data_IF_909822553706
#
_entry.id   IF_909822553706
#
_cell.length_a   1.000
_cell.length_b   1.000
_cell.length_c   1.000
_cell.angle_alpha   90.00
_cell.angle_beta   90.00
_cell.angle_gamma   90.00
#
_symmetry.space_group_name_H-M   'P 1'
#
loop_
_entity.id
_entity.type
_entity.pdbx_description
1 polymer ?
#
# COMPACT_ATOMS: atom_id res chain seq x y z
N UNK A 1 8.37 -0.33 -14.76
CA UNK A 1 7.10 -1.11 -14.11
C UNK A 1 5.79 -0.24 -14.43
N UNK A 2 5.07 -1.02 -14.95
CA UNK A 2 3.60 -0.82 -14.87
C UNK A 2 2.73 -1.01 -13.75
N UNK A 3 2.81 0.06 -13.28
CA UNK A 3 2.07 0.02 -11.36
C UNK A 3 0.72 0.69 -11.51
N UNK A 4 -0.31 -0.66 -10.97
CA UNK A 4 -1.40 -0.39 -10.79
C UNK A 4 -1.97 -0.11 -9.21
N UNK A 5 -2.55 0.54 -9.28
CA UNK A 5 -2.56 1.26 -8.09
C UNK A 5 -4.17 1.10 -7.87
N UNK A 6 -5.18 0.69 -6.77
CA UNK A 6 -6.76 0.40 -6.61
C UNK A 6 -6.63 0.46 -5.64
N UNK A 7 -7.69 1.36 -4.91
CA UNK A 7 -8.25 2.12 -3.98
C UNK A 7 -9.35 1.85 -3.47
N UNK A 8 -9.93 1.16 -2.45
CA UNK A 8 -11.06 0.40 -1.89
C UNK A 8 -11.65 1.28 -0.46
N UNK A 9 -11.82 2.56 -1.02
CA UNK A 9 -11.99 3.37 0.50
C UNK A 9 -12.90 4.22 0.72
N UNK A 10 -14.35 3.28 0.65
CA UNK A 10 -15.95 4.22 0.11
C UNK A 10 -16.27 4.62 1.40
N UNK A 11 -15.62 4.79 2.62
CA UNK A 11 -15.93 5.06 3.99
C UNK A 11 -14.99 6.70 4.08
N UNK A 12 -14.47 7.09 2.65
CA UNK A 12 -13.67 7.94 2.46
C UNK A 12 -13.39 8.60 1.40
N UNK A 13 -14.69 9.04 1.10
CA UNK A 13 -14.82 9.63 -0.70
C UNK A 13 -14.36 11.13 -0.21
N UNK A 14 -14.02 11.79 0.68
CA UNK A 14 -13.65 13.21 0.55
C UNK A 14 -12.04 13.04 1.22
N UNK A 15 -11.59 12.34 1.36
CA UNK A 15 -10.17 11.74 1.54
C UNK A 15 -9.54 11.05 0.80
N UNK A 16 -10.01 10.25 -0.25
CA UNK A 16 -9.96 9.71 -1.32
C UNK A 16 -8.56 10.17 -2.41
N UNK A 17 -8.79 11.51 -2.41
CA UNK A 17 -7.49 12.40 -2.82
C UNK A 17 -5.88 11.96 -2.17
N UNK A 18 -6.63 12.40 -0.70
CA UNK A 18 -5.26 12.30 0.11
C UNK A 18 -4.56 11.10 0.42
N UNK A 19 -5.55 9.84 0.34
CA UNK A 19 -5.53 8.80 0.29
C UNK A 19 -4.45 7.75 -0.91
N UNK A 20 -4.88 8.84 -2.31
CA UNK A 20 -4.54 8.15 -3.03
C UNK A 20 -2.48 8.98 -3.49
N UNK A 21 -2.62 9.82 -3.21
CA UNK A 21 -1.16 10.70 -2.79
C UNK A 21 -0.41 10.37 -2.14
N UNK A 22 -1.11 9.92 -0.30
CA UNK A 22 -0.07 9.64 0.40
C UNK A 22 0.55 7.70 -0.18
N UNK A 23 -0.63 7.20 -0.44
CA UNK A 23 -0.02 5.78 -1.36
C UNK A 23 1.31 6.03 -1.89
N UNK A 24 0.88 6.81 -3.19
CA UNK A 24 1.94 7.29 -4.18
C UNK A 24 3.33 8.08 -3.63
N UNK A 25 3.19 8.49 -2.92
CA UNK A 25 4.10 9.04 -1.90
C UNK A 25 5.17 8.03 -1.07
N UNK A 26 4.58 6.94 -0.72
CA UNK A 26 4.56 6.00 0.33
C UNK A 26 5.23 4.86 -1.29
N UNK A 27 4.93 4.24 -2.05
CA UNK A 27 5.38 3.24 -3.21
C UNK A 27 6.44 4.23 -3.58
N UNK A 28 6.87 5.52 -4.45
CA UNK A 28 7.97 5.90 -4.50
C UNK A 28 9.24 6.24 -3.37
N UNK A 29 9.09 7.05 -2.54
CA UNK A 29 9.79 7.07 -1.78
C UNK A 29 10.30 5.61 -0.71
N UNK A 30 9.58 4.86 -0.70
CA UNK A 30 10.05 3.74 0.45
C UNK A 30 9.74 2.53 -0.01
N UNK A 31 8.86 2.02 -1.18
CA UNK A 31 8.83 0.57 -1.39
C UNK A 31 9.83 0.29 -3.06
N UNK A 32 9.83 1.61 -4.09
CA UNK A 32 10.49 1.55 -5.16
C UNK A 32 11.62 0.72 -5.08
N UNK A 33 12.95 1.24 -4.23
CA UNK A 33 14.18 0.20 -4.03
C UNK A 33 13.79 -0.90 -3.34
N UNK A 34 12.82 -1.40 -2.97
CA UNK A 34 12.81 -2.79 -2.40
C UNK A 34 11.87 -3.44 -3.45
N UNK A 35 10.97 -2.94 -4.45
CA UNK A 35 10.46 -3.62 -5.62
C UNK A 35 10.97 -3.71 -6.24
N UNK A 36 12.40 -2.83 -6.99
CA UNK A 36 13.32 -2.99 -8.53
C UNK A 36 13.71 -4.46 -8.83
N UNK A 37 14.22 -4.80 -7.50
CA UNK A 37 15.14 -6.41 -7.50
C UNK A 37 13.80 -7.17 -7.47
N UNK A 38 12.86 -7.04 -7.60
CA UNK A 38 11.65 -8.30 -7.97
C UNK A 38 11.40 -7.77 -10.02
N UNK A 39 11.71 -7.24 -10.44
CA UNK A 39 11.75 -7.08 -11.36
C UNK A 39 12.39 -6.94 -12.69
N UNK A 40 11.94 -7.99 -13.76
CA UNK A 40 12.83 -7.88 -14.65
C UNK A 40 13.05 -6.43 -15.59
N UNK A 41 13.80 -6.91 -16.88
CA UNK A 41 14.33 -5.65 -17.67
C UNK A 41 12.91 -5.35 -18.21
N UNK A 42 12.03 -6.00 -18.69
CA UNK A 42 10.70 -6.06 -19.33
C UNK A 42 9.67 -5.99 -19.01
N UNK A 43 8.61 -5.12 -18.91
CA UNK A 43 7.27 -5.11 -18.71
C UNK A 43 6.47 -5.61 -17.59
N UNK A 44 7.57 -5.97 -16.41
CA UNK A 44 6.62 -6.26 -15.57
C UNK A 44 5.69 -5.21 -15.10
N UNK A 45 4.54 -5.69 -14.69
CA UNK A 45 3.61 -5.43 -13.35
C UNK A 45 3.61 -5.25 -12.15
N UNK A 46 3.03 -4.38 -11.79
CA UNK A 46 3.28 -4.50 -10.10
C UNK A 46 1.73 -4.03 -9.78
N UNK A 47 1.17 -4.52 -8.55
CA UNK A 47 -0.53 -4.61 -8.80
C UNK A 47 -0.74 -4.01 -7.21
N UNK A 48 -0.85 -2.97 -6.67
CA UNK A 48 -1.37 -2.46 -4.92
C UNK A 48 -2.54 -2.15 -4.84
N UNK A 49 -3.22 -2.79 -4.16
CA UNK A 49 -4.68 -3.15 -3.75
C UNK A 49 -5.03 -2.43 -2.49
N UNK A 50 -5.33 -1.00 -2.12
CA UNK A 50 -5.24 -0.70 -0.77
C UNK A 50 -6.73 -0.74 -0.41
N UNK A 51 -6.72 -1.06 1.17
CA UNK A 51 -8.75 -1.17 1.33
C UNK A 51 -8.21 -0.48 2.28
N UNK A 52 -9.40 0.79 3.28
CA UNK A 52 -9.22 1.57 3.98
C UNK A 52 -11.03 1.64 4.58
N UNK A 53 -11.02 1.37 5.55
CA UNK A 53 -12.07 1.36 6.36
C UNK A 53 -12.23 2.04 7.90
N UNK A 54 -13.59 2.77 8.13
CA UNK A 54 -13.49 3.80 9.38
C UNK A 54 -13.62 2.45 9.97
N UNK A 55 -13.25 1.98 11.06
CA UNK A 55 -14.17 1.35 12.56
C UNK A 55 -14.25 2.28 13.51
N UNK A 56 -14.83 0.96 14.76
CA UNK A 56 -16.12 1.91 16.01
C UNK A 56 -14.83 2.82 16.49
N UNK A 57 -13.49 2.45 16.45
CA UNK A 57 -12.49 3.31 17.37
C UNK A 57 -11.48 3.43 16.81
N UNK A 58 -11.11 3.91 15.44
CA UNK A 58 -10.53 4.17 14.33
C UNK A 58 -10.29 3.86 13.16
N UNK A 59 -9.16 4.00 12.35
CA UNK A 59 -8.58 3.18 11.13
C UNK A 59 -8.44 1.71 10.60
N UNK A 60 -9.17 1.31 10.04
CA UNK A 60 -8.20 -0.15 9.67
C UNK A 60 -8.12 -0.28 8.13
N UNK A 61 -7.12 -0.65 8.05
CA UNK A 61 -6.67 -0.69 6.79
C UNK A 61 -5.85 -2.20 6.43
N UNK A 62 -5.84 -2.12 4.94
CA UNK A 62 -5.12 -3.73 4.22
C UNK A 62 -4.17 -2.63 2.72
N UNK A 63 -3.33 -3.40 2.72
CA UNK A 63 -2.30 -3.46 1.88
C UNK A 63 -2.14 -4.93 1.13
N UNK A 64 -2.38 -5.10 -0.25
CA UNK A 64 -1.51 -6.03 -1.23
C UNK A 64 -1.01 -5.95 -2.32
N UNK A 65 0.42 -6.00 -2.44
CA UNK A 65 1.32 -5.71 -2.99
C UNK A 65 1.57 -6.81 -4.08
N UNK A 66 1.42 -7.29 -5.38
CA UNK A 66 1.58 -7.93 -6.12
C UNK A 66 2.57 -8.06 -7.27
N UNK A 67 3.73 -8.50 -6.92
CA UNK A 67 4.72 -8.51 -7.72
C UNK A 67 4.81 -9.70 -8.62
N UNK A 68 5.90 -9.83 -9.91
CA UNK A 68 5.78 -11.22 -10.56
C UNK A 68 6.17 -12.66 -10.20
N UNK A 69 6.74 -12.45 -8.89
CA UNK A 69 7.11 -13.67 -8.34
C UNK A 69 6.53 -13.97 -6.88
N UNK A 70 6.11 -12.69 -6.37
CA UNK A 70 5.37 -12.54 -5.13
C UNK A 70 4.15 -12.12 -4.68
N UNK A 71 3.51 -11.86 -3.68
CA UNK A 71 2.11 -11.88 -3.40
C UNK A 71 2.62 -11.63 -1.66
N UNK A 72 2.35 -10.45 -1.52
CA UNK A 72 2.67 -9.42 0.01
C UNK A 72 1.52 -8.82 0.74
N UNK A 73 1.38 -9.45 1.78
CA UNK A 73 0.10 -8.16 2.53
C UNK A 73 0.55 -8.11 3.62
N UNK A 74 -0.42 -6.55 3.83
CA UNK A 74 0.00 -6.06 5.76
C UNK A 74 -2.03 -5.37 5.47
N UNK A 75 -1.86 -5.66 6.78
CA UNK A 75 -3.19 -5.65 7.48
C UNK A 75 -3.18 -4.95 8.99
N UNK A 76 -3.97 -3.94 8.93
CA UNK A 76 -2.98 -3.38 10.60
C UNK A 76 -4.96 -2.79 10.98
N UNK A 77 -5.51 -2.20 12.61
CA UNK A 77 -6.84 -2.43 12.73
C UNK A 77 -6.62 -1.54 14.07
N UNK A 78 -7.53 -0.55 14.30
CA UNK A 78 -7.68 0.36 15.01
C UNK A 78 -6.22 1.30 15.44
N UNK A 79 -6.04 2.02 14.06
CA UNK A 79 -5.27 3.36 14.20
C UNK A 79 -6.13 4.46 14.52
N UNK A 80 -5.55 5.34 15.16
CA UNK A 80 -6.01 6.65 15.69
C UNK A 80 -6.20 7.55 14.73
N UNK A 81 -4.84 7.58 13.26
CA UNK A 81 -4.89 8.38 12.48
C UNK A 81 -4.41 7.82 11.45
N UNK A 82 -4.97 8.23 10.03
CA UNK A 82 -5.47 7.36 8.86
C UNK A 82 -3.83 7.42 8.51
N UNK A 83 -3.02 8.79 8.55
CA UNK A 83 -1.36 8.86 7.51
C UNK A 83 -0.53 7.88 8.83
N UNK A 84 -0.67 7.72 9.80
CA UNK A 84 -0.01 6.54 10.65
C UNK A 84 -0.18 5.32 10.26
N UNK A 85 -1.49 5.03 10.23
CA UNK A 85 -1.93 3.81 9.41
C UNK A 85 -1.35 3.32 8.27
N UNK A 86 -1.40 4.26 7.30
CA UNK A 86 -0.96 3.97 5.66
C UNK A 86 0.63 3.71 5.90
N UNK A 87 1.09 4.52 6.81
CA UNK A 87 2.79 4.44 6.85
C UNK A 87 3.26 2.96 7.25
N UNK A 88 2.82 2.59 8.47
CA UNK A 88 2.58 1.00 9.28
C UNK A 88 2.34 0.17 7.97
N UNK A 89 1.89 0.27 7.42
CA UNK A 89 1.50 -1.21 6.34
C UNK A 89 2.47 -0.93 5.05
N UNK A 90 3.09 0.41 5.09
CA UNK A 90 4.05 0.22 3.80
C UNK A 90 5.41 0.15 4.78
N UNK A 91 5.30 0.24 5.82
CA UNK A 91 6.47 -0.14 6.88
C UNK A 91 6.70 -1.56 6.66
N UNK A 92 5.29 -2.19 7.31
CA UNK A 92 5.40 -3.54 6.93
C UNK A 92 5.56 -4.50 5.79
N UNK A 93 5.01 -3.98 4.81
CA UNK A 93 5.41 -4.48 3.29
C UNK A 93 7.19 -4.18 3.04
N UNK A 94 7.75 -3.29 3.05
CA UNK A 94 9.03 -2.97 3.18
C UNK A 94 9.45 -4.28 4.05
N UNK A 95 9.07 -4.44 5.40
CA UNK A 95 10.01 -5.03 6.00
C UNK A 95 9.89 -6.86 5.27
N UNK A 96 8.37 -7.15 5.16
CA UNK A 96 8.41 -8.49 4.15
C UNK A 96 9.23 -8.62 2.76
N UNK A 97 9.70 -7.31 1.99
CA UNK A 97 10.34 -7.60 0.69
C UNK A 97 11.82 -7.30 1.39
N UNK A 98 12.38 -7.43 2.00
CA UNK A 98 13.35 -7.17 3.09
C UNK A 98 14.33 -8.54 3.68
N UNK A 99 13.25 -9.55 3.59
CA UNK A 99 13.82 -10.75 4.21
C UNK A 99 13.81 -11.38 2.96
#
# INVERSE_FOLDING_TARGET
>A
MNLHTILHADAFENEKDFLKTEIEKNISGKLDAYIRPHLSENNDSVRIEAFFDRSKTGFDGKLILTLPDTTLRASRENFSKLDDLVSHLFTHLKTQLSK
#
